data_IF_165956823239
#
_entry.id   IF_165956823239
#
_cell.length_a   1.000
_cell.length_b   1.000
_cell.length_c   1.000
_cell.angle_alpha   90.00
_cell.angle_beta   90.00
_cell.angle_gamma   90.00
#
_symmetry.space_group_name_H-M   'P 1'
#
loop_
_entity.id
_entity.type
_entity.pdbx_description
1 polymer ?
#
# COMPACT_ATOMS: atom_id res chain seq x y z
N UNK A 1 2.29 12.67 -6.86
CA UNK A 1 1.58 11.61 -7.31
C UNK A 1 2.11 10.86 -8.78
N UNK A 2 2.74 9.85 -9.20
CA UNK A 2 3.22 9.58 -10.23
C UNK A 2 1.46 8.61 -10.83
N UNK A 3 0.57 8.64 -11.77
CA UNK A 3 -0.09 8.03 -11.91
C UNK A 3 0.15 6.86 -12.95
N UNK A 4 0.71 5.34 -11.91
CA UNK A 4 0.82 4.07 -12.67
C UNK A 4 -0.50 3.75 -13.68
N UNK A 5 -0.58 3.92 -15.04
CA UNK A 5 -1.92 3.69 -15.97
C UNK A 5 -1.06 2.18 -16.13
N UNK A 6 0.11 1.60 -16.63
CA UNK A 6 0.27 0.06 -16.72
C UNK A 6 1.25 -0.05 -15.97
N UNK A 7 1.20 -1.80 -15.70
CA UNK A 7 1.43 -2.45 -14.63
C UNK A 7 3.30 -2.30 -15.02
N UNK A 8 3.65 -1.93 -16.23
CA UNK A 8 5.20 -2.18 -16.49
C UNK A 8 5.81 -0.50 -16.36
N UNK A 9 5.01 0.42 -15.87
CA UNK A 9 5.66 1.56 -15.78
C UNK A 9 5.79 1.65 -14.10
N UNK A 10 5.04 0.59 -13.14
CA UNK A 10 4.97 0.35 -12.35
C UNK A 10 6.22 -0.34 -11.91
N UNK A 11 6.60 -1.72 -12.75
CA UNK A 11 7.19 -2.42 -12.35
C UNK A 11 8.79 -1.94 -12.12
N UNK A 12 9.04 -1.17 -13.75
CA UNK A 12 10.12 -0.21 -13.89
C UNK A 12 10.65 1.01 -12.86
N UNK A 13 9.20 1.13 -12.32
CA UNK A 13 9.75 2.71 -11.07
C UNK A 13 10.26 2.14 -9.71
N UNK A 14 9.56 0.69 -9.87
CA UNK A 14 9.67 0.18 -8.66
C UNK A 14 11.11 -0.33 -8.47
N UNK A 15 11.33 -1.25 -9.65
CA UNK A 15 12.73 -1.67 -9.33
C UNK A 15 14.19 -0.49 -9.58
N UNK A 16 13.76 0.83 -10.37
CA UNK A 16 14.26 1.92 -10.15
C UNK A 16 14.52 1.94 -8.80
N UNK A 17 13.13 2.73 -7.99
CA UNK A 17 13.29 3.06 -6.57
C UNK A 17 13.81 1.99 -5.61
N UNK A 18 14.19 0.44 -5.75
CA UNK A 18 14.76 -0.12 -4.99
C UNK A 18 15.78 -1.43 -5.58
N UNK A 19 16.51 -0.64 -5.90
CA UNK A 19 17.75 -1.67 -6.41
C UNK A 19 18.51 -2.57 -6.00
N UNK A 20 18.49 -2.83 -4.97
CA UNK A 20 18.23 -3.82 -4.31
C UNK A 20 17.72 -5.04 -3.71
N UNK A 21 16.54 -4.85 -4.30
CA UNK A 21 14.95 -5.46 -4.26
C UNK A 21 15.56 -7.23 -4.42
N UNK A 22 15.15 -8.00 -4.00
CA UNK A 22 14.72 -9.62 -3.87
C UNK A 22 13.23 -9.18 -5.86
N UNK A 23 13.61 -10.44 -6.27
CA UNK A 23 12.20 -10.82 -6.99
C UNK A 23 10.91 -11.16 -6.07
N UNK A 24 10.83 -11.42 -4.86
CA UNK A 24 10.36 -11.60 -3.82
C UNK A 24 9.78 -10.70 -3.29
N UNK A 25 9.95 -9.51 -3.49
CA UNK A 25 9.52 -7.90 -3.31
C UNK A 25 9.21 -7.12 -4.38
N UNK A 26 9.34 -7.69 -5.21
CA UNK A 26 8.66 -7.38 -6.95
C UNK A 26 7.02 -8.28 -6.78
N UNK A 27 7.15 -9.79 -6.20
CA UNK A 27 6.10 -10.37 -6.40
C UNK A 27 4.63 -9.85 -4.85
N UNK A 28 6.06 -9.80 -3.64
CA UNK A 28 4.90 -8.73 -3.03
C UNK A 28 4.14 -7.61 -3.26
N UNK A 29 4.96 -7.00 -3.59
CA UNK A 29 4.00 -5.39 -4.15
C UNK A 29 3.24 -5.68 -5.10
N UNK A 30 3.16 -6.77 -6.76
CA UNK A 30 2.16 -7.05 -7.40
C UNK A 30 1.18 -7.88 -6.25
N UNK A 31 1.47 -8.61 -5.35
CA UNK A 31 0.14 -9.37 -4.12
C UNK A 31 -0.49 -8.03 -3.60
N UNK A 32 0.03 -6.92 -3.41
CA UNK A 32 -0.55 -6.10 -2.55
C UNK A 32 -1.31 -5.27 -3.70
N UNK A 33 -0.84 -4.78 -4.80
CA UNK A 33 -1.85 -4.31 -5.64
C UNK A 33 -2.70 -5.15 -6.06
N UNK A 34 -2.77 -6.31 -5.96
CA UNK A 34 -4.18 -7.62 -6.32
C UNK A 34 -4.76 -7.27 -5.55
N UNK A 35 -4.74 -7.88 -4.31
CA UNK A 35 -5.32 -7.98 -3.16
C UNK A 35 -4.96 -6.52 -1.72
N UNK A 36 -4.43 -5.66 -1.87
CA UNK A 36 -3.99 -5.21 -0.81
C UNK A 36 -3.08 -5.77 0.18
N UNK A 37 -4.06 -5.65 1.40
CA UNK A 37 -3.12 -6.35 2.57
C UNK A 37 -3.23 -7.84 2.71
N UNK A 38 -2.20 -8.21 3.30
CA UNK A 38 -2.02 -9.63 3.47
C UNK A 38 -2.59 -10.11 4.33
N UNK A 39 -2.95 -9.51 5.64
CA UNK A 39 -4.05 -9.73 6.84
C UNK A 39 -4.87 -9.12 6.98
N UNK A 40 -6.25 -10.48 7.50
CA UNK A 40 -7.23 -9.68 7.68
C UNK A 40 -7.01 -9.35 9.21
N UNK A 41 -7.41 -7.46 9.75
CA UNK A 41 -7.32 -6.78 11.07
C UNK A 41 -8.75 -7.55 11.71
N UNK A 42 -8.59 -8.19 12.75
CA UNK A 42 -9.32 -8.81 13.39
C UNK A 42 -9.80 -7.54 14.57
N UNK A 43 -8.73 -6.83 15.11
CA UNK A 43 -8.84 -5.90 16.00
C UNK A 43 -8.24 -4.60 15.59
N UNK A 44 -8.54 -3.36 15.09
CA UNK A 44 -8.41 -2.25 15.26
C UNK A 44 -7.79 -1.55 16.16
N UNK A 45 -7.56 -1.93 17.58
CA UNK A 45 -7.41 -1.36 18.56
C UNK A 45 -6.02 -1.86 18.71
N UNK A 46 -5.52 -2.99 18.49
CA UNK A 46 -4.33 -3.95 18.81
C UNK A 46 -3.14 -3.99 17.48
N UNK A 47 -3.74 -3.24 16.33
CA UNK A 47 -3.12 -2.69 15.52
C UNK A 47 -2.60 -1.43 15.73
N UNK A 48 -3.60 -0.48 16.54
CA UNK A 48 -3.21 1.23 16.54
C UNK A 48 -1.87 1.07 17.46
N UNK A 49 -1.59 0.27 18.26
CA UNK A 49 -0.63 -0.08 19.48
C UNK A 49 0.57 -0.72 18.31
N UNK A 50 0.04 -1.65 17.70
CA UNK A 50 1.69 -2.18 16.95
C UNK A 50 1.79 -0.94 15.98
N UNK A 51 1.57 -0.25 15.36
CA UNK A 51 1.19 1.06 14.14
C UNK A 51 2.33 1.69 15.10
N UNK A 52 1.97 2.12 16.29
CA UNK A 52 2.50 3.21 17.28
C UNK A 52 4.05 2.85 17.39
N UNK A 53 4.24 1.44 18.12
CA UNK A 53 5.08 1.11 18.53
C UNK A 53 6.57 0.61 16.98
N UNK A 54 5.81 0.43 16.27
CA UNK A 54 6.32 0.61 14.82
C UNK A 54 7.32 1.86 14.72
N UNK A 55 5.77 2.60 14.15
CA UNK A 55 6.25 4.12 13.89
C UNK A 55 7.68 4.87 14.50
N UNK A 56 7.87 4.59 16.01
CA UNK A 56 8.33 4.79 16.89
C UNK A 56 9.81 4.33 16.98
N UNK A 57 9.72 3.60 16.09
CA UNK A 57 11.03 2.85 15.45
C UNK A 57 11.48 2.90 14.69
N UNK A 58 10.61 3.32 13.16
CA UNK A 58 11.02 3.53 12.00
C UNK A 58 11.96 4.42 11.61
N UNK A 59 12.17 5.54 12.80
CA UNK A 59 13.50 6.39 12.44
C UNK A 59 12.77 7.68 11.92
N UNK A 60 13.77 8.16 11.09
CA UNK A 60 13.57 9.40 10.35
C UNK A 60 12.74 9.68 9.14
N UNK A 61 11.59 10.36 8.86
CA UNK A 61 10.56 10.83 8.25
C UNK A 61 11.08 10.49 6.41
N UNK A 62 10.67 9.66 5.82
CA UNK A 62 10.91 9.56 4.17
C UNK A 62 9.94 10.79 3.95
N UNK A 63 10.85 10.66 2.95
CA UNK A 63 10.91 12.05 1.84
C UNK A 63 8.91 11.97 1.27
N UNK A 64 8.90 10.73 0.61
CA UNK A 64 7.88 10.25 -0.20
C UNK A 64 6.76 9.09 0.97
N UNK A 65 5.52 9.85 1.52
CA UNK A 65 4.87 9.23 2.67
C UNK A 65 3.88 8.10 2.04
N UNK A 66 3.38 8.04 0.23
CA UNK A 66 2.44 7.28 -0.30
C UNK A 66 3.00 7.18 -1.57
N UNK A 67 3.71 5.48 -1.58
CA UNK A 67 3.93 4.96 -2.74
C UNK A 67 2.84 3.90 -3.92
N UNK A 68 2.46 4.42 -4.70
CA UNK A 68 1.31 3.76 -5.27
C UNK A 68 2.13 2.33 -6.06
N UNK A 69 0.98 1.34 -6.44
CA UNK A 69 0.97 -0.04 -6.46
C UNK A 69 0.96 -0.69 -7.49
N UNK A 70 0.27 0.63 -8.34
CA UNK A 70 -0.10 0.16 -9.93
C UNK A 70 -1.44 0.23 -10.13
N UNK A 71 -2.32 -0.02 -8.71
CA UNK A 71 -3.54 -0.02 -9.18
C UNK A 71 -4.91 0.63 -7.93
N UNK A 72 -5.49 -0.17 -7.39
CA UNK A 72 -6.79 1.05 -6.29
C UNK A 72 -5.83 1.00 -5.09
N UNK A 73 -4.78 0.21 -4.65
CA UNK A 73 -3.95 -0.08 -3.54
C UNK A 73 -2.43 1.09 -3.59
N UNK A 74 -2.21 1.63 -2.35
CA UNK A 74 -0.72 2.26 -2.34
C UNK A 74 -0.03 1.81 -1.35
N UNK A 75 1.09 1.65 -0.78
CA UNK A 75 1.71 1.50 0.60
C UNK A 75 1.69 3.46 1.38
N UNK A 76 1.53 3.43 2.30
CA UNK A 76 1.22 4.30 3.24
C UNK A 76 2.01 5.22 4.29
N UNK A 77 3.24 4.88 4.85
CA UNK A 77 4.68 5.14 5.25
C UNK A 77 3.95 5.49 6.54
N UNK A 78 4.70 4.89 7.96
CA UNK A 78 4.15 5.34 9.29
C UNK A 78 4.77 6.79 9.08
N UNK A 79 5.69 7.76 8.72
CA UNK A 79 5.83 8.68 9.13
C UNK A 79 4.78 9.44 8.85
N UNK A 80 3.28 9.07 8.32
CA UNK A 80 2.24 10.33 8.64
C UNK A 80 1.96 10.31 9.81
N UNK A 81 2.07 9.86 10.96
CA UNK A 81 1.64 9.92 12.34
C UNK A 81 2.26 10.97 12.88
N UNK A 82 3.46 11.94 12.25
CA UNK A 82 4.37 12.70 12.46
C UNK A 82 3.16 14.06 11.97
N UNK A 83 2.64 14.08 10.80
CA UNK A 83 1.97 14.85 10.36
C UNK A 83 0.11 15.25 11.36
N UNK A 84 0.35 14.14 12.50
CA UNK A 84 -1.06 14.55 13.39
C UNK A 84 -2.19 13.61 12.87
N UNK A 85 -1.95 12.32 12.24
CA UNK A 85 -2.99 11.07 11.68
C UNK A 85 -2.85 10.27 13.33
N UNK A 86 -3.73 10.09 13.59
CA UNK A 86 -3.93 9.02 15.20
C UNK A 86 -3.81 7.99 14.37
N UNK A 87 -3.08 7.02 15.64
CA UNK A 87 -2.87 5.70 15.28
C UNK A 87 -3.98 4.76 15.04
N UNK A 88 -4.91 5.25 15.89
CA UNK A 88 -6.40 4.69 15.97
C UNK A 88 -7.10 5.07 14.50
N UNK A 89 -7.03 6.13 13.97
CA UNK A 89 -7.60 6.23 12.61
C UNK A 89 -7.04 6.07 11.52
N UNK A 90 -5.92 5.79 11.75
CA UNK A 90 -5.12 4.66 10.58
C UNK A 90 -4.83 3.19 10.94
N UNK A 91 -5.19 2.91 11.99
CA UNK A 91 -5.55 1.32 12.04
C UNK A 91 -7.24 1.14 11.32
N UNK A 92 -8.04 2.01 11.49
CA UNK A 92 -8.85 1.42 11.01
C UNK A 92 -9.36 1.93 9.23
N UNK A 93 -8.11 3.16 8.71
CA UNK A 93 -8.34 2.80 7.38
C UNK A 93 -7.59 1.66 6.92
N UNK A 94 -6.66 1.13 7.76
CA UNK A 94 -5.87 -0.06 7.31
C UNK A 94 -6.88 -1.45 7.34
N UNK A 95 -7.53 -1.58 8.58
CA UNK A 95 -8.65 -2.05 8.58
C UNK A 95 -10.12 -2.14 7.35
N UNK A 96 -10.40 -1.85 7.02
CA UNK A 96 -11.12 -0.77 5.94
C UNK A 96 -10.78 -1.49 4.64
N UNK A 97 -9.06 -1.17 4.28
CA UNK A 97 -8.50 -1.47 3.11
C UNK A 97 -8.49 -2.96 3.10
N UNK A 98 -8.57 -3.73 3.97
CA UNK A 98 -7.81 -5.24 4.13
C UNK A 98 -9.47 -6.26 4.15
N UNK A 99 -9.50 -5.96 3.24
CA UNK A 99 -11.01 -6.67 2.30
C UNK A 99 -10.60 -7.48 0.99
N UNK A 100 -10.08 -8.63 0.79
CA UNK A 100 -10.20 -9.34 -0.38
C UNK A 100 -10.86 -9.07 -1.30
N UNK A 101 -10.25 -8.83 -2.61
CA UNK A 101 -10.99 -8.70 -3.82
C UNK A 101 -11.52 -9.99 -4.43
N UNK A 102 -12.61 -10.58 -4.92
CA UNK A 102 -12.51 -11.90 -5.52
C UNK A 102 -12.28 -12.05 -6.92
N UNK A 103 -12.15 -10.53 -7.72
CA UNK A 103 -10.89 -10.87 -8.90
C UNK A 103 -9.74 -10.32 -8.61
N UNK A 104 -8.84 -10.50 -7.34
CA UNK A 104 -7.57 -10.22 -6.84
C UNK A 104 -6.66 -11.41 -7.63
N UNK A 105 -7.07 -12.71 -7.92
CA UNK A 105 -6.68 -13.59 -8.54
C UNK A 105 -6.30 -13.69 -9.91
N UNK A 106 -6.97 -13.16 -10.94
CA UNK A 106 -7.19 -12.89 -12.27
C UNK A 106 -6.05 -11.62 -12.50
N UNK A 107 -6.15 -10.65 -11.90
CA UNK A 107 -5.33 -9.55 -11.48
C UNK A 107 -4.08 -9.77 -11.51
N UNK A 108 -3.32 -10.43 -10.71
CA UNK A 108 -2.61 -10.97 -10.24
C UNK A 108 -2.13 -11.77 -11.63
N UNK A 109 -2.51 -12.78 -11.72
CA UNK A 109 -2.11 -13.67 -13.50
C UNK A 109 -1.48 -11.98 -14.18
N UNK A 110 -2.79 -11.38 -14.34
CA UNK A 110 -2.39 -10.51 -15.39
C UNK A 110 -0.95 -10.16 -15.54
N UNK A 111 -1.03 -9.31 -14.18
CA UNK A 111 0.35 -8.68 -13.71
C UNK A 111 1.64 -9.49 -13.74
N UNK A 112 1.81 -10.51 -13.51
CA UNK A 112 2.91 -11.89 -13.74
C UNK A 112 3.05 -12.33 -14.90
N UNK A 113 2.15 -12.32 -16.13
CA UNK A 113 2.06 -12.43 -17.22
C UNK A 113 3.00 -11.23 -17.80
N UNK A 114 2.54 -9.77 -17.68
CA UNK A 114 3.40 -8.32 -17.77
C UNK A 114 5.13 -9.31 -17.02
N UNK A 115 5.57 -9.12 -15.89
CA UNK A 115 6.64 -9.27 -15.77
C UNK A 115 7.18 -10.46 -16.13
N UNK A 116 6.65 -11.36 -16.76
CA UNK A 116 7.58 -12.18 -17.49
C UNK A 116 8.01 -11.99 -18.51
N UNK A 117 7.02 -10.82 -19.54
CA UNK A 117 7.28 -10.68 -20.73
C UNK A 117 8.53 -9.21 -20.42
N UNK A 118 8.27 -8.63 -19.54
CA UNK A 118 9.02 -7.85 -19.52
C UNK A 118 10.87 -8.09 -19.00
N UNK A 119 10.80 -9.36 -17.74
CA UNK A 119 12.19 -10.71 -17.89
C UNK A 119 12.51 -11.27 -19.01
N UNK A 120 11.64 -11.66 -19.60
CA UNK A 120 12.00 -11.92 -21.51
C UNK A 120 12.67 -10.94 -22.20
N UNK A 121 12.19 -9.44 -22.17
CA UNK A 121 12.70 -8.60 -22.92
C UNK A 121 14.35 -7.85 -22.39
N UNK A 122 14.72 -8.40 -21.05
CA UNK A 122 16.09 -7.72 -20.53
C UNK A 122 15.54 -6.59 -19.98
N UNK A 123 13.63 -6.17 -19.55
CA UNK A 123 13.67 -4.65 -19.09
C UNK A 123 13.98 -4.68 -17.86
N UNK A 124 13.91 -6.03 -16.74
CA UNK A 124 13.92 -5.77 -15.62
C UNK A 124 15.66 -6.28 -14.90
N UNK A 125 15.94 -6.43 -13.75
CA UNK A 125 17.25 -7.06 -13.10
C UNK A 125 17.44 -8.09 -12.61
N UNK A 126 16.13 -8.88 -13.19
CA UNK A 126 15.73 -10.55 -13.30
C UNK A 126 16.21 -11.43 -14.50
N UNK A 127 16.59 -12.27 -14.47
CA UNK A 127 16.49 -13.08 -15.44
C UNK A 127 14.95 -14.07 -15.95
N UNK A 128 14.97 -14.11 -17.02
CA UNK A 128 13.61 -15.38 -17.81
C UNK A 128 13.57 -16.01 -17.20
N UNK A 129 14.26 -17.22 -16.98
CA UNK A 129 14.45 -18.42 -16.21
C UNK A 129 14.38 -18.24 -14.76
N UNK A 130 15.02 -17.30 -14.08
CA UNK A 130 14.66 -17.06 -12.79
C UNK A 130 12.83 -16.95 -12.72
N UNK A 131 12.76 -15.52 -13.32
CA UNK A 131 11.30 -15.10 -12.95
C UNK A 131 10.01 -16.73 -13.37
N UNK A 132 10.31 -17.30 -14.66
CA UNK A 132 9.67 -18.51 -14.97
C UNK A 132 9.54 -19.30 -13.61
N UNK A 133 10.47 -19.98 -13.27
CA UNK A 133 10.40 -20.61 -11.99
C UNK A 133 9.72 -20.57 -10.65
N UNK A 134 10.39 -18.75 -10.10
CA UNK A 134 9.81 -18.65 -9.31
C UNK A 134 8.20 -18.18 -9.48
N UNK A 135 7.69 -17.94 -10.81
CA UNK A 135 6.28 -17.35 -10.89
C UNK A 135 5.62 -19.11 -10.82
N UNK A 136 6.17 -19.59 -11.49
CA UNK A 136 5.35 -20.75 -11.54
C UNK A 136 5.50 -22.21 -9.96
N UNK A 137 6.79 -21.66 -9.53
CA UNK A 137 6.97 -22.38 -8.05
C UNK A 137 5.58 -21.53 -6.70
N UNK A 138 5.62 -20.09 -7.11
CA UNK A 138 4.73 -19.56 -6.27
C UNK A 138 2.79 -19.86 -6.74
N UNK A 139 2.80 -19.69 -8.14
CA UNK A 139 1.44 -20.27 -8.37
C UNK A 139 1.34 -21.63 -7.85
N UNK A 140 1.68 -22.52 -7.89
CA UNK A 140 1.95 -24.14 -7.64
C UNK A 140 1.40 -24.10 -5.82
N UNK A 141 2.16 -23.34 -5.01
CA UNK A 141 1.70 -22.88 -3.70
C UNK A 141 0.54 -22.08 -3.53
N UNK A 142 -0.20 -21.65 -4.49
CA UNK A 142 -1.61 -21.08 -4.43
C UNK A 142 -1.38 -19.57 -3.89
N UNK A 143 -0.30 -18.95 -4.78
CA UNK A 143 0.29 -17.63 -4.08
C UNK A 143 0.05 -17.87 -2.56
N UNK A 144 0.51 -17.98 -1.19
CA UNK A 144 0.49 -17.47 -0.28
C UNK A 144 1.31 -16.05 -0.46
N UNK A 145 0.61 -15.85 0.47
CA UNK A 145 1.07 -14.11 1.40
C UNK A 145 3.11 -14.03 1.15
N UNK A 146 3.33 -12.93 1.11
CA UNK A 146 4.79 -13.15 1.19
C UNK A 146 5.61 -11.85 2.13
N UNK A 147 6.32 -12.03 2.67
CA UNK A 147 7.69 -11.00 3.20
C UNK A 147 8.38 -10.68 2.69
N UNK A 148 9.11 -9.55 2.86
CA UNK A 148 10.11 -8.43 2.29
C UNK A 148 10.92 -9.95 2.56
N UNK A 149 12.17 -9.67 2.15
CA UNK A 149 13.09 -10.39 1.29
C UNK A 149 13.82 -9.58 2.41
N UNK A 150 15.38 -10.47 3.11
CA UNK A 150 15.94 -9.84 4.13
C UNK A 150 16.97 -8.93 3.54
N UNK A 151 17.28 -8.79 2.31
CA UNK A 151 17.81 -7.87 2.01
C UNK A 151 17.28 -6.29 1.94
N UNK A 152 15.88 -6.66 1.54
CA UNK A 152 15.15 -5.63 1.75
C UNK A 152 14.46 -4.95 2.63
N UNK A 153 14.74 -5.53 3.67
CA UNK A 153 15.01 -5.16 5.00
C UNK A 153 15.92 -4.58 5.38
N UNK A 154 17.13 -5.19 5.71
CA UNK A 154 17.73 -4.21 5.82
C UNK A 154 18.53 -3.08 4.91
N UNK A 155 18.16 -2.68 4.34
CA UNK A 155 18.68 -1.61 3.47
C UNK A 155 17.77 -0.14 3.39
N UNK A 156 15.78 -1.09 3.15
CA UNK A 156 15.14 0.25 3.06
C UNK A 156 13.86 0.12 4.44
N UNK A 157 14.26 -1.33 5.20
CA UNK A 157 13.26 -1.05 6.55
C UNK A 157 12.07 -0.57 6.09
N UNK A 158 11.45 -0.85 5.95
CA UNK A 158 10.07 -0.59 5.46
C UNK A 158 9.25 -0.41 6.74
N UNK A 159 8.58 0.83 7.03
CA UNK A 159 7.38 0.70 7.72
C UNK A 159 6.28 1.42 7.39
N UNK A 160 5.34 0.69 6.61
CA UNK A 160 4.27 1.25 5.76
C UNK A 160 2.98 0.15 6.50
N UNK A 161 2.02 0.57 5.89
CA UNK A 161 0.89 -0.14 5.58
C UNK A 161 -0.04 0.07 3.95
N UNK A 162 -0.48 -1.11 3.72
CA UNK A 162 -1.16 -1.02 2.36
C UNK A 162 -2.24 -0.42 2.57
N UNK A 163 -2.71 0.85 2.36
CA UNK A 163 -4.53 1.50 2.31
C UNK A 163 -5.15 1.04 0.36
N UNK A 164 -6.19 1.30 0.79
CA UNK A 164 -6.78 1.73 -0.47
C UNK A 164 -6.28 3.14 -0.85
N UNK A 165 -6.71 3.70 -2.19
CA UNK A 165 -5.56 4.93 -2.94
C UNK A 165 -6.79 6.17 -2.68
N UNK A 166 -8.23 5.76 -2.68
CA UNK A 166 -8.94 6.77 -2.19
C UNK A 166 -8.87 7.54 -0.64
N UNK A 167 -8.63 6.44 0.64
CA UNK A 167 -8.36 6.95 1.67
C UNK A 167 -6.71 7.46 1.77
N UNK A 168 -5.97 7.04 1.20
CA UNK A 168 -4.40 7.71 0.81
C UNK A 168 -4.71 9.35 0.08
N UNK A 169 -5.81 9.39 -0.38
CA UNK A 169 -5.56 10.90 -1.16
C UNK A 169 -6.67 12.04 0.03
N UNK A 170 -7.16 11.42 1.13
CA UNK A 170 -7.57 12.14 1.79
C UNK A 170 -7.35 11.93 3.21
N UNK A 171 -5.87 11.31 3.29
CA UNK A 171 -5.04 11.68 4.84
C UNK A 171 -4.72 12.70 5.10
N UNK A 172 -4.69 13.48 4.52
CA UNK A 172 -4.22 15.16 4.88
C UNK A 172 -5.61 15.81 5.71
N UNK A 173 -7.04 15.17 5.11
CA UNK A 173 -8.11 15.70 5.72
C UNK A 173 -8.27 15.18 7.46
N UNK A 174 -8.08 13.29 6.93
CA UNK A 174 -7.91 12.72 8.40
C UNK A 174 -6.90 13.42 9.41
N UNK A 175 -5.79 14.09 8.96
CA UNK A 175 -4.74 14.11 9.95
C UNK A 175 -5.48 15.43 10.34
N UNK A 176 -6.12 16.11 10.17
CA UNK A 176 -6.46 17.67 9.97
C UNK A 176 -7.46 17.40 11.00
N UNK A 177 -8.55 16.41 10.80
CA UNK A 177 -9.69 16.18 11.80
C UNK A 177 -9.08 15.87 13.11
N UNK A 178 -8.21 14.80 13.04
CA UNK A 178 -7.52 14.41 14.31
C UNK A 178 -6.55 15.11 15.07
N UNK A 179 -5.91 15.82 14.28
CA UNK A 179 -6.01 17.04 15.56
C UNK A 179 -6.75 18.20 15.63
N UNK A 180 -8.12 18.49 15.28
CA UNK A 180 -8.76 19.39 15.48
C UNK A 180 -9.81 18.31 17.07
N UNK A 181 -9.82 17.39 16.59
CA UNK A 181 -10.43 16.35 17.59
C UNK A 181 -9.62 16.35 19.08
N UNK A 182 -8.13 16.06 19.10
CA UNK A 182 -7.08 16.24 19.91
C UNK A 182 -7.57 17.60 20.83
N UNK A 183 -7.36 18.63 20.10
CA UNK A 183 -8.00 19.84 20.89
C UNK A 183 -8.90 20.18 21.33
N UNK A 184 -10.35 20.12 20.37
CA UNK A 184 -11.60 20.55 20.37
C UNK A 184 -12.23 18.95 21.29
N UNK A 185 -13.63 19.43 22.26
CA UNK A 185 -14.45 18.70 22.54
C UNK A 185 -15.54 18.34 21.63
N UNK A 186 -15.48 19.14 20.49
CA UNK A 186 -16.28 19.36 19.58
C UNK A 186 -15.85 19.83 18.13
N UNK A 187 -15.96 19.28 16.78
CA UNK A 187 -15.56 19.33 15.85
C UNK A 187 -16.95 19.32 14.67
N UNK A 188 -16.61 19.74 13.83
CA UNK A 188 -18.41 19.97 12.70
C UNK A 188 -17.28 19.90 11.38
N UNK A 189 -17.60 19.08 10.48
CA UNK A 189 -17.21 19.47 9.25
C UNK A 189 -18.32 19.05 8.23
N UNK A 190 -18.08 20.38 7.62
CA UNK A 190 -19.48 20.75 6.54
C UNK A 190 -18.62 19.67 5.34
N UNK A 191 -19.31 19.64 4.28
CA UNK A 191 -19.03 19.15 3.02
C UNK A 191 -20.14 19.48 2.14
N UNK A 192 -19.07 21.14 1.26
CA UNK A 192 -19.88 21.80 0.51
C UNK A 192 -19.45 21.46 -1.33
N UNK A 193 -20.10 21.55 -1.84
CA UNK A 193 -20.28 21.61 -3.87
C UNK A 193 -21.24 21.08 -4.77
N UNK A 194 -20.98 21.46 -6.02
CA UNK A 194 -22.25 21.41 -6.90
C UNK A 194 -22.77 20.10 -6.44
N UNK A 195 -23.77 20.06 -7.86
CA UNK A 195 -24.32 18.68 -7.87
C UNK A 195 -23.25 17.62 -8.35
N UNK A 196 -23.42 16.45 -8.16
CA UNK A 196 -21.98 15.66 -8.58
C UNK A 196 -20.83 15.33 -8.01
N UNK A 197 -21.08 16.39 -7.36
CA UNK A 197 -19.20 16.48 -6.94
C UNK A 197 -18.87 15.28 -5.79
N UNK A 198 -19.34 14.31 -5.73
CA UNK A 198 -18.50 13.40 -4.70
C UNK A 198 -18.79 13.79 -3.04
N UNK A 199 -20.11 15.08 -2.93
CA UNK A 199 -19.84 14.77 -1.61
C UNK A 199 -19.80 14.16 -0.77
N UNK A 200 -21.08 12.86 -1.18
CA UNK A 200 -21.55 11.78 -0.85
C UNK A 200 -20.22 10.95 -0.03
N UNK A 201 -19.97 10.48 -1.09
CA UNK A 201 -18.53 9.44 -1.34
C UNK A 201 -17.53 9.66 -0.17
N UNK A 202 -17.58 11.59 -0.66
CA UNK A 202 -16.58 11.90 0.94
C UNK A 202 -17.13 11.87 2.33
N UNK A 203 -19.05 11.72 2.28
CA UNK A 203 -19.03 11.88 3.76
C UNK A 203 -19.15 10.51 4.32
N UNK A 204 -19.14 8.80 3.19
CA UNK A 204 -19.14 7.72 3.27
C UNK A 204 -17.84 7.74 3.52
N UNK A 205 -16.66 8.20 3.33
CA UNK A 205 -15.40 7.78 3.42
C UNK A 205 -14.49 8.77 4.86
N UNK A 206 -15.31 9.80 5.27
CA UNK A 206 -15.08 9.89 6.50
C UNK A 206 -15.82 9.59 7.71
N UNK A 207 -17.22 8.87 7.32
CA UNK A 207 -17.52 8.11 8.50
C UNK A 207 -17.30 6.76 8.77
#
# INVERSE_FOLDING_TARGET
MTNFTDIRDFLRAHCARYPELALQDVFKALYQSAFGCEHLIADPSAAADYIRAEAARSGDRISELVELLGGDYCRVHLGILQDGLSAETFARLFALSARHEECGREKLEAMLTALQTMADAGELPFSAQETAEAVERWRKDGFPPLHHSEIFRQNYAPAYRVLRRDFARALPLFARIDRLTAERSRVLVAIEGGSASGKTTLGELLH
#
